data_IF_787257199233
#
_entry.id   IF_787257199233
#
_cell.length_a   1.000
_cell.length_b   1.000
_cell.length_c   1.000
_cell.angle_alpha   90.00
_cell.angle_beta   90.00
_cell.angle_gamma   90.00
#
_symmetry.space_group_name_H-M   'P 1'
#
loop_
_entity.id
_entity.type
_entity.pdbx_description
1 polymer ?
#
# COMPACT_ATOMS: atom_id res chain seq x y z
N UNK A 1 -18.31 24.86 -23.78
CA UNK A 1 -17.34 24.84 -22.54
C UNK A 1 -17.45 24.17 -20.78
N UNK A 2 -18.32 23.17 -21.14
CA UNK A 2 -18.61 22.46 -20.06
C UNK A 2 -17.72 20.95 -19.56
N UNK A 3 -17.17 20.57 -20.53
CA UNK A 3 -16.09 19.11 -20.56
C UNK A 3 -14.53 19.45 -19.79
N UNK A 4 -14.02 20.29 -20.21
CA UNK A 4 -12.66 20.82 -19.34
C UNK A 4 -12.69 20.75 -17.98
N UNK A 5 -13.78 21.25 -17.47
CA UNK A 5 -13.81 21.32 -15.76
C UNK A 5 -14.67 19.76 -15.17
N UNK A 6 -15.38 18.88 -15.52
CA UNK A 6 -15.66 17.88 -15.38
C UNK A 6 -14.38 16.71 -15.18
N UNK A 7 -13.09 17.35 -16.32
CA UNK A 7 -11.82 16.21 -16.29
C UNK A 7 -11.33 16.99 -15.23
N UNK A 8 -11.18 18.31 -15.09
CA UNK A 8 -10.34 18.95 -13.99
C UNK A 8 -10.61 18.68 -12.64
N UNK A 9 -12.13 18.64 -12.14
CA UNK A 9 -12.72 17.67 -10.89
C UNK A 9 -12.05 16.41 -10.98
N UNK A 10 -12.42 15.49 -11.81
CA UNK A 10 -12.05 14.26 -11.66
C UNK A 10 -11.15 13.37 -11.29
N UNK A 11 -9.79 14.21 -12.50
CA UNK A 11 -8.81 14.20 -11.88
C UNK A 11 -7.97 14.58 -10.73
N UNK A 12 -8.87 15.65 -9.68
CA UNK A 12 -8.30 15.92 -8.54
C UNK A 12 -8.61 15.38 -7.36
N UNK A 13 -9.99 14.32 -8.04
CA UNK A 13 -11.02 13.41 -6.95
C UNK A 13 -9.60 12.27 -7.06
N UNK A 14 -9.50 11.89 -8.14
CA UNK A 14 -8.61 10.58 -8.60
C UNK A 14 -7.31 10.80 -7.55
N UNK A 15 -6.54 11.82 -7.56
CA UNK A 15 -5.50 12.32 -6.65
C UNK A 15 -6.06 12.17 -5.48
N UNK A 16 -6.75 13.03 -4.69
CA UNK A 16 -7.41 12.98 -3.15
C UNK A 16 -7.53 11.08 -2.86
N UNK A 17 -7.88 10.41 -3.76
CA UNK A 17 -8.87 9.18 -3.15
C UNK A 17 -7.25 8.17 -3.33
N UNK A 18 -6.38 8.43 -4.31
CA UNK A 18 -5.11 7.94 -3.82
C UNK A 18 -4.30 7.66 -3.09
N UNK A 19 -4.04 9.33 -2.26
CA UNK A 19 -3.31 9.36 -0.94
C UNK A 19 -3.90 9.49 -0.36
N UNK A 20 -5.75 8.94 0.08
CA UNK A 20 -6.08 9.04 1.12
C UNK A 20 -6.17 7.15 1.15
N UNK A 21 -6.48 6.31 0.46
CA UNK A 21 -5.90 5.19 0.42
C UNK A 21 -3.92 4.30 0.57
N UNK A 22 -3.32 5.14 0.16
CA UNK A 22 -2.21 5.16 0.44
C UNK A 22 -1.79 5.76 2.21
N UNK A 23 -2.52 6.51 2.91
CA UNK A 23 -2.24 6.82 4.34
C UNK A 23 -3.05 5.44 4.80
N UNK A 24 -4.28 5.04 4.37
CA UNK A 24 -4.87 4.14 4.90
C UNK A 24 -4.10 2.45 4.76
N UNK A 25 -3.28 2.52 3.94
CA UNK A 25 -2.85 1.19 3.57
C UNK A 25 -1.54 1.41 4.57
N UNK A 26 -0.76 2.64 4.77
CA UNK A 26 0.05 2.67 5.90
C UNK A 26 -0.18 2.58 6.78
N UNK A 27 -1.52 2.99 7.34
CA UNK A 27 -1.70 2.73 9.03
C UNK A 27 -2.15 1.28 8.79
N UNK A 28 -2.92 0.38 8.56
CA UNK A 28 -3.50 -0.60 8.33
C UNK A 28 -2.24 -1.46 8.30
N UNK A 29 -1.43 -1.40 7.62
CA UNK A 29 -0.05 -2.43 7.49
C UNK A 29 1.11 -2.01 8.61
N UNK A 30 0.93 -1.23 9.29
CA UNK A 30 1.45 -0.65 10.52
C UNK A 30 1.25 -1.17 11.56
N UNK A 31 -0.65 -0.98 11.70
CA UNK A 31 -1.13 -2.09 12.72
C UNK A 31 -1.15 -3.19 12.79
N UNK A 32 -0.80 -3.96 11.71
CA UNK A 32 -0.56 -5.77 11.96
C UNK A 32 1.02 -5.41 12.11
N UNK A 33 2.28 -4.83 11.61
CA UNK A 33 3.25 -4.76 12.05
C UNK A 33 2.78 -5.31 13.74
N UNK A 34 2.95 -3.96 14.21
CA UNK A 34 2.78 -3.55 15.72
C UNK A 34 2.28 -4.83 16.78
N UNK A 35 0.70 -4.94 15.58
CA UNK A 35 0.13 -6.14 16.67
C UNK A 35 0.60 -7.70 16.85
N UNK A 36 1.59 -7.67 15.86
CA UNK A 36 2.50 -9.19 15.02
C UNK A 36 3.34 -9.15 16.42
N UNK A 37 4.31 -7.75 16.09
CA UNK A 37 5.86 -7.72 16.83
C UNK A 37 4.94 -7.73 18.68
N UNK A 38 4.30 -7.42 19.09
CA UNK A 38 3.70 -7.61 20.31
C UNK A 38 3.59 -8.62 20.82
N UNK A 39 2.78 -9.66 19.99
CA UNK A 39 2.44 -10.87 19.92
C UNK A 39 3.67 -11.90 19.58
N UNK A 40 4.82 -11.53 19.35
CA UNK A 40 6.36 -12.02 18.79
C UNK A 40 7.03 -11.50 20.54
N UNK A 41 6.93 -10.65 21.30
CA UNK A 41 7.67 -10.32 21.91
C UNK A 41 6.93 -11.24 23.81
N UNK A 42 5.79 -10.97 23.38
CA UNK A 42 5.24 -11.81 24.14
C UNK A 42 5.58 -13.38 24.10
N UNK A 43 5.03 -13.92 22.88
CA UNK A 43 5.94 -15.63 22.87
C UNK A 43 7.00 -15.84 23.33
N UNK A 44 8.36 -14.43 23.06
CA UNK A 44 9.75 -15.18 23.01
C UNK A 44 9.96 -14.78 24.78
N UNK A 45 9.54 -13.47 25.12
CA UNK A 45 9.11 -13.04 27.01
C UNK A 45 8.50 -14.58 27.85
N UNK A 46 7.93 -15.17 27.37
CA UNK A 46 7.24 -16.51 28.13
C UNK A 46 8.09 -17.78 27.69
N UNK A 47 8.51 -17.66 26.46
CA UNK A 47 9.44 -19.08 26.35
C UNK A 47 10.38 -19.55 27.34
N UNK A 48 10.82 -18.66 28.51
CA UNK A 48 11.97 -19.16 29.14
C UNK A 48 11.51 -19.32 30.68
N UNK A 49 9.99 -18.83 31.49
CA UNK A 49 10.07 -18.27 33.00
C UNK A 49 10.21 -19.36 33.05
N UNK A 50 11.26 -19.65 34.00
CA UNK A 50 11.56 -20.53 35.10
C UNK A 50 10.27 -20.94 36.09
N UNK A 51 9.27 -21.72 35.88
CA UNK A 51 8.84 -22.20 36.83
C UNK A 51 9.22 -22.82 38.35
N UNK A 52 8.66 -21.98 39.08
CA UNK A 52 8.87 -22.60 40.51
C UNK A 52 8.19 -23.81 40.55
N UNK A 53 8.97 -25.15 41.29
CA UNK A 53 8.75 -26.48 41.19
C UNK A 53 7.43 -26.57 41.67
N UNK A 54 6.42 -27.04 40.50
CA UNK A 54 5.15 -27.62 40.82
C UNK A 54 4.07 -27.59 39.53
N UNK A 55 4.17 -26.29 38.57
CA UNK A 55 3.64 -25.54 37.88
C UNK A 55 4.12 -26.50 36.59
N UNK A 56 3.07 -26.59 35.71
CA UNK A 56 2.56 -27.40 34.65
C UNK A 56 4.19 -26.60 33.71
N UNK A 57 4.64 -27.59 33.06
CA UNK A 57 6.15 -27.33 32.35
C UNK A 57 5.35 -27.12 30.62
N UNK A 58 6.02 -25.83 30.23
CA UNK A 58 5.80 -25.30 28.77
C UNK A 58 4.22 -24.31 28.68
N UNK A 59 4.45 -23.18 28.53
CA UNK A 59 3.59 -22.04 28.09
C UNK A 59 3.14 -22.69 26.60
N UNK A 60 3.89 -22.73 25.82
CA UNK A 60 4.20 -23.28 24.16
C UNK A 60 4.21 -24.88 23.87
N UNK A 61 3.88 -25.20 23.07
CA UNK A 61 4.18 -26.41 22.56
C UNK A 61 5.67 -26.64 22.41
N UNK A 62 6.57 -27.37 22.13
CA UNK A 62 7.74 -27.76 22.23
C UNK A 62 7.76 -27.27 20.67
N UNK A 63 7.34 -27.32 19.67
CA UNK A 63 7.22 -27.56 18.01
C UNK A 63 6.09 -26.38 17.80
N UNK A 64 5.63 -24.88 18.71
CA UNK A 64 4.72 -23.60 18.24
C UNK A 64 5.43 -23.31 16.44
N UNK A 65 4.55 -23.34 15.48
CA UNK A 65 4.69 -23.02 14.44
C UNK A 65 4.54 -21.80 14.34
N UNK A 66 5.99 -20.65 14.68
CA UNK A 66 5.41 -19.37 13.86
C UNK A 66 5.25 -19.03 12.39
N UNK A 67 5.64 -19.80 11.40
CA UNK A 67 5.35 -19.38 10.05
C UNK A 67 4.30 -18.59 9.62
N UNK A 68 3.19 -19.11 9.57
CA UNK A 68 1.98 -18.20 9.51
C UNK A 68 1.93 -16.65 10.07
N UNK A 69 2.01 -15.93 11.44
CA UNK A 69 2.68 -15.58 11.72
C UNK A 69 3.87 -14.47 11.28
N UNK A 70 4.84 -15.07 10.77
CA UNK A 70 5.99 -14.43 10.54
C UNK A 70 5.87 -13.90 8.87
N UNK A 71 5.06 -14.95 8.49
CA UNK A 71 4.64 -14.61 6.49
C UNK A 71 4.01 -13.26 6.54
N UNK A 72 2.84 -13.34 7.59
CA UNK A 72 2.04 -12.26 7.83
C UNK A 72 2.89 -10.56 8.00
N UNK A 73 3.94 -10.86 8.93
CA UNK A 73 4.54 -9.77 9.42
C UNK A 73 5.57 -9.73 8.29
N UNK A 74 6.41 -10.37 8.09
CA UNK A 74 7.23 -9.86 6.70
C UNK A 74 6.32 -9.09 5.50
N UNK A 75 5.57 -9.62 5.46
CA UNK A 75 4.61 -9.06 3.87
C UNK A 75 4.17 -7.83 4.50
N UNK A 76 3.50 -7.58 5.68
CA UNK A 76 2.91 -6.53 6.13
C UNK A 76 4.48 -5.28 6.47
N UNK A 77 5.31 -5.66 6.87
CA UNK A 77 6.47 -5.03 7.16
C UNK A 77 6.90 -3.96 5.61
N UNK A 78 7.18 -5.44 4.43
CA UNK A 78 7.55 -4.64 3.35
C UNK A 78 6.71 -3.84 2.82
N UNK A 79 4.85 -4.07 2.84
CA UNK A 79 4.26 -3.20 2.72
C UNK A 79 4.41 -1.73 3.21
N UNK A 80 4.65 -1.99 4.67
CA UNK A 80 4.44 -0.54 4.65
C UNK A 80 5.72 0.00 4.65
N UNK A 81 6.62 -0.41 4.39
CA UNK A 81 8.11 0.32 3.65
C UNK A 81 7.67 0.46 2.69
N UNK A 82 7.15 -0.08 1.88
CA UNK A 82 7.58 0.12 0.35
C UNK A 82 6.21 1.73 0.34
N UNK A 83 5.26 1.68 0.99
CA UNK A 83 3.99 3.05 0.63
C UNK A 83 5.21 4.33 1.54
N UNK A 84 5.55 3.59 2.58
CA UNK A 84 6.28 5.34 3.40
C UNK A 84 7.36 5.84 2.38
N UNK A 85 8.37 4.87 1.71
CA UNK A 85 9.05 5.04 0.16
C UNK A 85 8.43 5.85 -0.54
N UNK A 86 7.46 5.07 -0.95
CA UNK A 86 6.70 5.79 -2.08
C UNK A 86 6.11 7.42 -1.61
N UNK A 87 5.94 7.09 -0.45
CA UNK A 87 4.56 8.64 0.12
C UNK A 87 5.78 9.53 0.06
N UNK A 88 7.67 9.49 0.85
CA UNK A 88 8.40 10.03 0.81
C UNK A 88 9.11 10.65 -0.23
N UNK A 89 8.61 9.97 -1.62
CA UNK A 89 9.45 10.05 -2.32
C UNK A 89 8.69 11.13 -3.19
N UNK A 90 7.17 11.18 -3.04
CA UNK A 90 6.32 12.10 -3.66
C UNK A 90 6.24 13.50 -2.68
N UNK A 91 6.83 13.70 -1.71
CA UNK A 91 7.44 14.91 -1.02
C UNK A 91 8.39 15.62 -1.59
N UNK A 92 9.63 14.96 -1.87
CA UNK A 92 10.80 15.61 -2.68
C UNK A 92 10.50 15.97 -3.39
N UNK A 93 10.80 17.61 -3.60
CA UNK A 93 10.35 18.44 -4.93
C UNK A 93 11.13 18.09 -6.18
N UNK A 94 12.32 17.46 -6.20
CA UNK A 94 13.60 16.78 -6.75
C UNK A 94 12.96 16.20 -8.28
N UNK A 95 11.40 15.59 -7.73
CA UNK A 95 10.83 14.15 -8.77
C UNK A 95 9.90 14.57 -9.49
N UNK A 96 9.64 16.13 -9.69
CA UNK A 96 8.64 17.11 -9.76
C UNK A 96 8.39 16.28 -11.59
N UNK A 97 9.79 15.75 -12.19
CA UNK A 97 9.46 15.84 -13.75
C UNK A 97 8.57 14.45 -14.42
N UNK A 98 7.51 14.77 -15.26
CA UNK A 98 6.62 13.24 -15.40
C UNK A 98 7.33 12.78 -16.12
N UNK A 99 8.23 11.61 -15.62
CA UNK A 99 8.52 9.99 -16.23
C UNK A 99 7.29 9.31 -16.81
N UNK A 100 7.27 9.41 -17.72
CA UNK A 100 6.51 8.34 -18.38
C UNK A 100 6.48 7.38 -18.07
N UNK A 101 7.40 6.64 -17.39
CA UNK A 101 7.60 5.39 -16.58
C UNK A 101 6.74 5.55 -15.37
N UNK A 102 6.67 6.49 -14.74
CA UNK A 102 6.05 6.47 -13.24
C UNK A 102 4.71 5.75 -12.98
N UNK A 103 3.91 6.11 -14.56
CA UNK A 103 2.53 5.17 -14.15
C UNK A 103 2.79 3.59 -14.22
N UNK A 104 3.46 3.27 -15.02
CA UNK A 104 3.78 1.64 -15.07
C UNK A 104 4.69 1.04 -13.84
N UNK A 105 5.46 2.08 -13.55
CA UNK A 105 5.93 1.49 -11.92
C UNK A 105 4.94 1.31 -10.75
N UNK A 106 4.10 2.24 -10.96
CA UNK A 106 2.93 2.10 -9.93
C UNK A 106 1.87 1.03 -9.92
N UNK A 107 1.15 0.60 -11.56
CA UNK A 107 0.80 -0.85 -11.56
C UNK A 107 1.45 -1.70 -11.43
N UNK A 108 2.55 -1.87 -11.68
CA UNK A 108 3.20 -2.95 -11.61
C UNK A 108 3.63 -3.19 -10.15
N UNK A 109 4.05 -2.34 -9.12
CA UNK A 109 4.15 -1.74 -7.74
C UNK A 109 2.84 -2.48 -6.94
N UNK A 110 1.47 -1.94 -7.35
CA UNK A 110 0.42 -2.26 -6.94
C UNK A 110 0.03 -3.90 -7.02
N UNK A 111 0.12 -4.11 -8.06
CA UNK A 111 -0.27 -5.78 -8.41
C UNK A 111 0.49 -6.44 -7.97
N UNK A 112 2.03 -6.55 -7.00
CA UNK A 112 2.81 -6.83 -6.52
C UNK A 112 1.94 -7.42 -5.46
N UNK A 113 2.08 -5.77 -4.71
CA UNK A 113 1.25 -5.68 -3.47
C UNK A 113 0.30 -6.42 -3.16
N UNK A 114 -0.99 -6.67 -4.24
CA UNK A 114 -1.74 -7.48 -3.95
C UNK A 114 -1.75 -8.58 -4.31
N UNK A 115 -1.39 -9.26 -5.05
CA UNK A 115 -0.43 -10.91 -5.09
C UNK A 115 -0.05 -10.81 -3.64
N UNK A 116 1.21 -10.25 -3.24
CA UNK A 116 1.52 -10.51 -2.40
C UNK A 116 0.23 -10.59 -1.03
N UNK A 117 -0.54 -9.75 -1.21
CA UNK A 117 -1.10 -9.64 0.21
C UNK A 117 -2.30 -11.17 0.35
N UNK A 118 -2.78 -11.47 -0.76
CA UNK A 118 -3.46 -12.91 -1.03
C UNK A 118 -2.46 -14.02 -0.83
N UNK A 119 -1.39 -14.22 -1.08
CA UNK A 119 -0.15 -15.05 -0.71
C UNK A 119 -0.43 -14.89 0.74
N UNK A 120 -0.28 -13.80 1.45
CA UNK A 120 -0.09 -13.62 2.89
C UNK A 120 -1.28 -14.90 3.55
N UNK A 121 -2.30 -13.61 3.36
CA UNK A 121 -3.61 -14.22 3.63
C UNK A 121 -4.01 -15.96 3.56
N UNK A 122 -3.75 -16.33 2.37
CA UNK A 122 -4.08 -18.07 1.84
C UNK A 122 -2.65 -18.39 2.80
N UNK A 123 -1.73 -18.17 2.93
CA UNK A 123 -0.56 -18.90 3.82
C UNK A 123 -1.10 -19.35 5.08
N UNK A 124 -1.10 -18.03 5.54
CA UNK A 124 -1.60 -17.68 6.91
C UNK A 124 -2.82 -18.87 7.30
N UNK A 125 -4.06 -18.35 6.49
CA UNK A 125 -5.05 -19.19 6.61
C UNK A 125 -4.80 -21.12 6.61
N UNK A 126 -4.06 -21.47 5.55
CA UNK A 126 -4.31 -22.77 5.24
C UNK A 126 -3.16 -23.36 6.50
N UNK A 127 -2.16 -22.58 6.75
CA UNK A 127 -1.17 -23.15 7.54
C UNK A 127 -1.70 -23.10 9.20
N UNK A 128 -2.54 -21.96 9.70
CA UNK A 128 -3.06 -21.85 10.11
C UNK A 128 -4.04 -22.56 10.67
N UNK A 129 -5.14 -23.69 9.62
CA UNK A 129 -5.54 -24.50 9.71
C UNK A 129 -4.98 -26.03 9.79
N UNK A 130 -3.76 -26.03 9.04
CA UNK A 130 -3.23 -27.45 8.84
C UNK A 130 -2.30 -27.66 10.73
N UNK A 131 -2.13 -26.60 11.06
CA UNK A 131 -0.85 -26.86 12.28
C UNK A 131 -1.89 -26.81 13.50
N UNK A 132 -2.18 -27.89 14.14
CA UNK A 132 -3.18 -27.68 15.46
C UNK A 132 -2.01 -26.83 16.62
N UNK A 133 -0.71 -27.15 16.24
CA UNK A 133 0.19 -26.20 17.31
C UNK A 133 0.82 -24.67 16.74
N UNK A 134 0.06 -24.21 15.72
CA UNK A 134 0.06 -22.65 15.36
C UNK A 134 -0.11 -22.47 16.54
N UNK A 135 0.46 -20.65 16.63
CA UNK A 135 0.51 -19.39 17.47
C UNK A 135 -1.46 -19.45 17.69
N UNK A 136 -1.70 -18.58 16.52
CA UNK A 136 -2.54 -18.39 17.36
C UNK A 136 -4.05 -19.40 16.92
N UNK A 137 -3.97 -20.45 16.42
CA UNK A 137 -4.67 -21.81 16.78
C UNK A 137 -4.54 -21.98 18.48
N UNK A 138 -3.70 -22.36 18.48
CA UNK A 138 -2.97 -22.71 19.82
C UNK A 138 -3.82 -21.77 21.15
N UNK A 139 -3.46 -20.74 21.28
CA UNK A 139 -3.95 -19.08 21.88
C UNK A 139 -5.45 -19.55 21.71
N UNK A 140 -5.99 -19.34 21.08
CA UNK A 140 -7.19 -19.52 20.61
C UNK A 140 -8.13 -20.48 21.46
N UNK A 141 -7.62 -22.03 21.30
CA UNK A 141 -8.41 -23.25 21.54
C UNK A 141 -7.83 -23.02 23.20
N UNK A 142 -7.01 -22.36 23.65
CA UNK A 142 -6.81 -22.25 25.40
C UNK A 142 -6.76 -20.97 25.72
N UNK A 143 -7.48 -20.27 25.28
CA UNK A 143 -7.98 -18.85 25.42
C UNK A 143 -8.39 -18.02 27.05
N UNK A 144 -9.42 -19.60 27.40
CA UNK A 144 -10.12 -20.16 28.67
C UNK A 144 -9.11 -20.22 29.83
N UNK A 145 -7.75 -20.89 29.70
CA UNK A 145 -7.40 -21.11 30.88
C UNK A 145 -6.31 -19.91 31.31
N UNK A 146 -6.94 -19.45 32.70
CA UNK A 146 -6.38 -18.66 33.59
C UNK A 146 -5.20 -18.80 33.73
N UNK A 147 -3.72 -18.45 33.48
CA UNK A 147 -2.65 -18.57 33.93
C UNK A 147 -2.57 -17.66 35.25
N UNK A 148 -1.93 -17.48 35.72
CA UNK A 148 -1.70 -16.29 37.33
C UNK A 148 -1.04 -15.03 37.19
N UNK A 149 -1.91 -14.40 36.04
CA UNK A 149 -1.82 -13.48 35.12
C UNK A 149 -0.19 -13.03 34.03
N UNK A 150 0.71 -14.35 34.38
CA UNK A 150 1.75 -14.62 33.46
C UNK A 150 1.40 -15.04 32.02
N UNK A 151 0.31 -15.66 31.92
CA UNK A 151 0.33 -16.28 30.08
C UNK A 151 -0.96 -15.43 29.76
N UNK A 152 -0.68 -14.69 28.84
CA UNK A 152 -2.10 -13.96 27.92
C UNK A 152 -2.71 -14.77 26.63
N UNK A 153 -2.94 -16.00 26.96
CA UNK A 153 -3.16 -16.50 25.62
C UNK A 153 -4.21 -16.23 24.92
N UNK A 154 -5.43 -15.21 25.63
CA UNK A 154 -6.21 -14.26 25.10
C UNK A 154 -6.05 -13.06 24.53
N UNK A 155 -4.99 -12.36 25.05
CA UNK A 155 -4.45 -11.39 24.25
C UNK A 155 -3.71 -11.86 23.19
N UNK A 156 -3.21 -12.81 22.97
CA UNK A 156 -2.36 -13.18 21.25
C UNK A 156 -3.63 -14.04 20.48
N UNK A 157 -4.19 -14.63 21.01
CA UNK A 157 -5.76 -14.81 19.97
C UNK A 157 -6.49 -13.74 19.39
N UNK A 158 -6.97 -12.89 20.09
CA UNK A 158 -7.34 -11.58 19.60
C UNK A 158 -6.43 -10.49 19.10
N UNK A 159 -5.17 -10.33 19.32
CA UNK A 159 -4.06 -9.79 18.31
C UNK A 159 -4.28 -10.72 16.97
N UNK A 160 -3.73 -11.79 16.96
CA UNK A 160 -3.78 -12.41 15.62
C UNK A 160 -4.99 -12.31 15.02
N UNK A 161 -6.02 -12.53 15.57
CA UNK A 161 -7.31 -12.27 14.66
C UNK A 161 -7.37 -10.89 14.30
N UNK A 162 -7.40 -9.71 15.00
CA UNK A 162 -7.18 -8.37 14.77
C UNK A 162 -6.37 -7.95 13.14
N UNK A 163 -5.18 -8.94 13.51
CA UNK A 163 -4.02 -8.88 12.38
C UNK A 163 -4.37 -9.41 11.00
N UNK A 164 -5.64 -10.08 11.26
CA UNK A 164 -5.87 -11.05 10.20
C UNK A 164 -7.03 -10.35 9.59
N UNK A 165 -8.02 -9.57 10.19
CA UNK A 165 -9.09 -8.99 9.86
C UNK A 165 -8.22 -7.24 9.33
N UNK A 166 -7.01 -6.85 9.49
CA UNK A 166 -6.66 -5.94 9.66
C UNK A 166 -5.70 -6.52 8.10
N UNK A 167 -5.51 -6.99 7.92
CA UNK A 167 -4.59 -7.52 6.58
C UNK A 167 -5.64 -7.60 5.37
N UNK A 168 -6.54 -8.33 5.71
CA UNK A 168 -7.88 -8.00 5.11
C UNK A 168 -8.16 -6.82 4.34
N UNK A 169 -8.52 -6.19 5.28
CA UNK A 169 -8.70 -4.95 4.93
C UNK A 169 -7.60 -4.02 4.07
N UNK A 170 -6.04 -3.96 4.32
CA UNK A 170 -5.07 -3.76 3.80
C UNK A 170 -5.21 -4.29 2.28
N UNK A 171 -5.42 -5.54 2.22
CA UNK A 171 -5.43 -6.13 0.59
C UNK A 171 -6.82 -5.53 -0.10
N UNK A 172 -7.74 -5.14 0.53
CA UNK A 172 -9.11 -4.76 -0.17
C UNK A 172 -8.78 -3.06 -0.30
N UNK A 173 -8.22 -2.50 0.29
CA UNK A 173 -6.97 -1.07 0.08
C UNK A 173 -6.70 -1.23 -1.07
N UNK A 174 -5.48 -1.89 -0.99
CA UNK A 174 -4.75 -2.05 -2.07
C UNK A 174 -5.38 -2.98 -3.53
N UNK A 175 -6.35 -3.61 -3.62
CA UNK A 175 -7.33 -3.69 -4.51
C UNK A 175 -7.57 -2.38 -5.18
N UNK A 176 -8.44 -1.63 -4.41
CA UNK A 176 -9.29 -0.14 -4.37
C UNK A 176 -8.13 0.88 -5.37
N UNK A 177 -6.93 0.64 -4.51
CA UNK A 177 -5.55 1.49 -5.54
C UNK A 177 -5.15 1.01 -6.70
N UNK A 178 -5.04 -0.03 -6.88
CA UNK A 178 -5.09 -0.62 -8.23
C UNK A 178 -6.12 -0.12 -9.43
N UNK A 179 -7.78 -0.54 -9.13
CA UNK A 179 -8.57 -0.31 -9.31
C UNK A 179 -8.65 1.55 -10.05
N UNK A 180 -8.43 2.06 -8.89
CA UNK A 180 -8.18 3.89 -9.51
C UNK A 180 -7.05 3.94 -10.29
N UNK A 181 -5.82 3.46 -10.43
CA UNK A 181 -4.70 3.46 -11.37
C UNK A 181 -5.45 3.02 -12.58
N UNK A 182 -5.94 2.01 -12.46
CA UNK A 182 -6.44 1.51 -13.76
C UNK A 182 -7.35 1.99 -14.91
N UNK A 183 -8.39 3.02 -13.88
CA UNK A 183 -9.64 3.73 -14.74
C UNK A 183 -8.28 4.71 -15.24
N UNK A 184 -7.37 5.93 -14.15
CA UNK A 184 -6.85 6.60 -14.88
C UNK A 184 -5.85 6.11 -15.87
N UNK A 185 -5.47 5.26 -16.03
CA UNK A 185 -4.88 4.71 -17.47
C UNK A 185 -5.78 4.68 -18.37
N UNK A 186 -6.69 3.89 -18.40
CA UNK A 186 -8.23 3.56 -19.28
C UNK A 186 -8.30 4.83 -20.30
N UNK A 187 -8.68 6.05 -18.73
CA UNK A 187 -8.82 7.77 -19.06
C UNK A 187 -8.02 8.60 -19.95
N UNK A 188 -6.53 8.24 -19.66
CA UNK A 188 -5.56 8.58 -20.30
C UNK A 188 -5.68 7.94 -21.95
N UNK A 189 -5.62 6.62 -21.68
CA UNK A 189 -5.14 6.08 -23.36
C UNK A 189 -6.80 6.60 -24.26
N UNK A 190 -7.43 6.76 -23.73
CA UNK A 190 -9.04 7.18 -24.70
C UNK A 190 -8.41 8.46 -24.90
N UNK A 191 -8.09 9.67 -24.08
CA UNK A 191 -8.02 10.88 -24.50
C UNK A 191 -6.66 10.80 -25.36
N UNK A 192 -5.61 10.47 -25.37
CA UNK A 192 -4.12 10.48 -26.72
C UNK A 192 -4.85 9.85 -27.89
N UNK A 193 -5.97 8.95 -28.19
CA UNK A 193 -7.11 8.90 -29.38
C UNK A 193 -7.46 9.94 -30.42
N UNK A 194 -7.27 10.62 -28.95
CA UNK A 194 -8.50 12.25 -29.96
C UNK A 194 -7.34 12.86 -30.25
N UNK A 195 -7.34 13.66 -32.33
CA UNK A 195 -6.22 13.73 -32.61
C UNK A 195 -5.94 16.03 -31.71
N UNK A 196 -5.05 15.98 -31.98
CA UNK A 196 -4.32 17.02 -31.17
C UNK A 196 -4.95 18.19 -31.88
N UNK A 197 -5.76 19.36 -31.11
CA UNK A 197 -6.45 20.29 -31.60
C UNK A 197 -5.87 21.09 -31.74
N UNK A 198 -5.69 21.58 -33.75
CA UNK A 198 -5.12 22.20 -34.58
C UNK A 198 -5.96 23.24 -34.10
N UNK A 199 -4.53 23.93 -33.39
CA UNK A 199 -4.55 25.48 -32.59
C UNK A 199 -4.40 26.10 -34.21
N UNK A 200 -5.96 26.60 -34.97
CA UNK A 200 -5.76 27.11 -36.40
C UNK A 200 -5.30 28.84 -35.31
N UNK A 201 -4.15 28.88 -35.86
CA UNK A 201 -3.27 30.62 -35.36
C UNK A 201 -3.88 31.15 -36.24
N UNK A 202 -5.04 31.72 -35.64
CA UNK A 202 -5.78 33.15 -36.35
C UNK A 202 -5.09 33.83 -36.99
N UNK A 203 -4.47 33.80 -38.14
CA UNK A 203 -3.42 34.65 -39.01
C UNK A 203 -4.50 36.12 -38.89
N UNK A 204 -3.90 36.78 -37.90
CA UNK A 204 -4.82 38.06 -38.00
C UNK A 204 -4.11 38.91 -39.27
N UNK A 205 -4.28 38.99 -40.67
CA UNK A 205 -4.07 40.38 -41.57
C UNK A 205 -4.52 41.48 -40.96
N UNK A 206 -3.46 42.05 -39.91
CA UNK A 206 -3.19 43.87 -40.12
C UNK A 206 -1.98 43.42 -41.41
N UNK A 207 -2.80 44.75 -42.60
CA UNK A 207 -2.59 45.50 -42.89
C UNK A 207 -2.24 47.09 -42.44
N UNK A 208 -0.90 47.01 -42.04
CA UNK A 208 -0.29 48.68 -42.08
C UNK A 208 1.20 48.58 -42.41
N UNK A 209 0.47 49.33 -43.46
CA UNK A 209 1.63 50.15 -44.44
C UNK A 209 2.95 50.77 -43.29
N UNK A 210 4.14 50.80 -43.38
CA UNK A 210 4.88 51.53 -42.86
C UNK A 210 6.21 51.58 -43.97
N UNK A 211 5.83 52.53 -44.96
CA UNK A 211 7.57 52.83 -45.59
C UNK A 211 8.92 52.81 -45.21
N UNK A 212 9.82 52.44 -45.71
CA UNK A 212 11.12 52.41 -45.19
C UNK A 212 11.70 52.65 -46.86
N UNK A 213 12.57 53.90 -46.82
CA UNK A 213 13.45 54.21 -47.83
C UNK A 213 14.02 53.09 -48.19
N UNK A 214 14.57 52.74 -48.94
CA UNK A 214 15.66 52.04 -49.18
C UNK A 214 16.90 52.98 -50.03
N UNK A 215 17.47 53.06 -48.89
CA UNK A 215 18.92 54.16 -49.38
C UNK A 215 19.86 53.20 -50.15
N UNK A 216 20.42 53.14 -51.29
CA UNK A 216 21.83 52.61 -51.90
C UNK A 216 22.53 53.30 -51.78
N UNK A 217 24.04 52.06 -51.20
CA UNK A 217 25.12 52.80 -51.38
C UNK A 217 25.62 52.48 -52.69
N UNK A 218 26.12 53.54 -53.43
CA UNK A 218 26.76 53.17 -54.92
C UNK A 218 27.83 52.93 -54.93
N UNK A 219 28.50 51.55 -55.70
CA UNK A 219 29.96 51.21 -55.21
C UNK A 219 30.93 51.83 -56.38
N UNK A 220 31.69 52.52 -55.80
CA UNK A 220 33.22 52.74 -56.60
C UNK A 220 34.41 52.45 -55.70
#
# INVERSE_FOLDING_TARGET
>A
MPLELAISSRAHWLSRLRSCLRLLIIVLSGAVVCMLMHTFEIYRGNRYIDLRKGELPMIWPARTNLAPSIVLFCIAAANFLASVAILTMSFKRSFRRPFRSRDVYRVVAGSFGVVTWITALVVFYLLNKASKASLGRYSCTNKNILSNGRYQYRAVCEEQGVAFYTAIGAACAEILTLITLAISAALAAKHNQDPPPTIQIREKNNSISAGSKLIKPLKR
#
